data_IF_506021742921
#
_entry.id   IF_506021742921
#
_cell.length_a   1.000
_cell.length_b   1.000
_cell.length_c   1.000
_cell.angle_alpha   90.00
_cell.angle_beta   90.00
_cell.angle_gamma   90.00
#
_symmetry.space_group_name_H-M   'P 1'
#
loop_
_entity.id
_entity.type
_entity.pdbx_description
1 polymer ?
#
# COMPACT_ATOMS: atom_id res chain seq x y z
N UNK A 1 -20.52 42.68 -51.63
CA UNK A 1 -19.19 43.46 -51.84
C UNK A 1 -18.23 42.61 -51.22
N UNK A 2 -17.43 42.15 -52.83
CA UNK A 2 -16.37 41.30 -53.13
C UNK A 2 -15.08 41.88 -52.80
N UNK A 3 -13.75 41.46 -52.24
CA UNK A 3 -12.55 41.09 -52.41
C UNK A 3 -11.51 40.70 -51.32
N UNK A 4 -11.17 39.55 -52.02
CA UNK A 4 -10.15 39.04 -52.53
C UNK A 4 -8.50 39.40 -52.18
N UNK A 5 -8.03 38.64 -51.59
CA UNK A 5 -6.38 38.80 -51.21
C UNK A 5 -6.01 37.42 -50.65
N UNK A 6 -5.32 36.63 -51.45
CA UNK A 6 -4.20 36.65 -52.39
C UNK A 6 -3.32 35.54 -52.04
N UNK A 7 -2.74 35.02 -52.51
CA UNK A 7 -1.75 33.19 -51.88
C UNK A 7 -0.14 34.09 -52.05
N UNK A 8 0.59 33.53 -50.99
CA UNK A 8 1.90 33.53 -51.31
C UNK A 8 2.23 31.88 -50.98
N UNK A 9 2.53 31.38 -52.29
CA UNK A 9 3.58 30.40 -52.16
C UNK A 9 5.20 30.31 -51.77
N UNK A 10 5.46 30.11 -50.67
CA UNK A 10 7.26 30.27 -50.67
C UNK A 10 7.74 28.70 -50.62
N UNK A 11 8.06 28.37 -52.01
CA UNK A 11 8.94 27.08 -51.50
C UNK A 11 10.34 26.77 -51.22
N UNK A 12 10.60 26.38 -49.76
CA UNK A 12 12.00 26.05 -49.89
C UNK A 12 12.43 24.63 -49.72
N UNK A 13 13.00 24.41 -50.76
CA UNK A 13 13.78 23.24 -50.58
C UNK A 13 14.81 23.61 -49.87
N UNK A 14 15.15 22.07 -48.84
CA UNK A 14 16.60 21.94 -48.81
C UNK A 14 17.03 20.56 -47.90
N UNK A 15 17.39 19.87 -48.47
CA UNK A 15 18.37 18.79 -48.48
C UNK A 15 18.03 17.51 -47.18
N UNK A 16 17.86 16.30 -47.31
CA UNK A 16 18.37 15.29 -46.48
C UNK A 16 19.46 15.16 -46.43
N UNK A 17 19.40 15.25 -45.23
CA UNK A 17 20.51 14.71 -44.32
C UNK A 17 20.57 13.49 -44.00
N UNK A 18 20.63 12.20 -44.28
CA UNK A 18 20.34 11.20 -43.33
C UNK A 18 21.19 10.65 -42.57
N UNK A 19 21.41 11.03 -41.57
CA UNK A 19 22.81 10.92 -40.30
C UNK A 19 21.94 9.81 -39.70
N UNK A 20 22.71 7.96 -39.84
CA UNK A 20 22.56 7.16 -39.03
C UNK A 20 22.89 7.68 -37.67
N UNK A 21 22.24 7.50 -37.02
CA UNK A 21 22.44 7.44 -35.04
C UNK A 21 22.94 5.92 -35.06
N UNK A 22 24.42 5.86 -34.35
CA UNK A 22 25.34 4.43 -34.16
C UNK A 22 24.01 3.59 -33.46
N UNK A 23 23.51 2.13 -33.79
CA UNK A 23 23.01 1.70 -32.40
C UNK A 23 23.87 1.38 -31.40
N UNK A 24 23.83 2.03 -30.21
CA UNK A 24 24.18 1.30 -29.36
C UNK A 24 23.60 0.08 -28.92
N UNK A 25 24.70 -0.95 -29.11
CA UNK A 25 24.63 -2.33 -28.78
C UNK A 25 23.96 -2.39 -26.91
N UNK A 26 23.22 -1.97 -26.46
CA UNK A 26 22.63 -2.38 -25.31
C UNK A 26 23.00 -3.86 -24.73
N UNK A 27 24.31 -4.14 -24.79
CA UNK A 27 24.61 -5.08 -23.88
C UNK A 27 23.62 -5.53 -22.98
N UNK A 28 23.45 -7.18 -23.39
CA UNK A 28 22.16 -8.00 -21.95
C UNK A 28 23.16 -7.97 -20.70
N UNK A 29 22.93 -7.04 -20.17
CA UNK A 29 22.38 -7.11 -18.38
C UNK A 29 21.85 -8.31 -18.43
N UNK A 30 22.66 -9.67 -18.35
CA UNK A 30 22.51 -10.37 -17.81
C UNK A 30 21.49 -10.54 -16.31
N UNK A 31 20.52 -10.08 -16.80
CA UNK A 31 19.36 -10.29 -14.92
C UNK A 31 20.36 -11.48 -14.42
N UNK A 32 21.03 -11.72 -13.35
CA UNK A 32 21.28 -12.56 -12.71
C UNK A 32 20.11 -12.99 -12.12
N UNK A 33 19.42 -14.32 -12.21
CA UNK A 33 18.40 -15.13 -12.18
C UNK A 33 19.15 -15.77 -11.27
N UNK A 34 19.06 -15.01 -9.80
CA UNK A 34 19.15 -15.52 -8.48
C UNK A 34 18.11 -16.86 -8.58
N UNK A 35 18.66 -17.85 -9.16
CA UNK A 35 17.65 -19.14 -8.89
C UNK A 35 17.48 -19.27 -7.58
N UNK A 36 16.11 -18.93 -7.23
CA UNK A 36 16.48 -19.36 -5.48
C UNK A 36 14.71 -20.03 -5.97
N UNK A 37 14.68 -20.72 -5.60
CA UNK A 37 13.93 -22.20 -5.42
C UNK A 37 12.40 -21.56 -4.96
N UNK A 38 11.79 -20.36 -5.45
CA UNK A 38 10.97 -19.51 -4.82
C UNK A 38 9.55 -20.49 -4.82
N UNK A 39 9.11 -20.66 -3.43
CA UNK A 39 7.32 -21.40 -3.67
C UNK A 39 6.87 -20.97 -4.32
N UNK A 40 6.27 -21.70 -5.70
CA UNK A 40 5.05 -21.51 -6.41
C UNK A 40 4.30 -20.24 -5.54
N UNK A 41 3.90 -20.79 -5.08
CA UNK A 41 2.87 -19.96 -3.99
C UNK A 41 2.86 -18.78 -3.89
N UNK A 42 4.42 -17.78 -3.49
CA UNK A 42 5.14 -16.53 -3.50
C UNK A 42 5.46 -15.76 -4.77
N UNK A 43 5.64 -16.69 -5.80
CA UNK A 43 5.54 -16.16 -7.34
C UNK A 43 4.16 -15.83 -7.40
N UNK A 44 3.34 -16.82 -7.45
CA UNK A 44 1.54 -16.50 -8.03
C UNK A 44 1.01 -14.90 -7.07
N UNK A 45 1.78 -14.86 -5.34
CA UNK A 45 0.55 -13.73 -4.59
C UNK A 45 1.98 -12.68 -5.28
N UNK A 46 2.81 -12.61 -5.29
CA UNK A 46 3.31 -11.37 -5.97
C UNK A 46 3.09 -10.60 -7.18
N UNK A 47 2.90 -11.74 -8.07
CA UNK A 47 2.34 -11.56 -9.79
C UNK A 47 0.84 -11.45 -9.63
N UNK A 48 -0.25 -11.28 -8.56
CA UNK A 48 -1.49 -11.49 -8.98
C UNK A 48 -2.01 -12.31 -9.57
N UNK A 49 -1.32 -13.38 -9.67
CA UNK A 49 -2.02 -14.86 -10.06
C UNK A 49 -3.11 -15.11 -9.68
N UNK A 50 -3.80 -14.98 -8.14
CA UNK A 50 -4.90 -15.09 -7.42
C UNK A 50 -5.91 -14.18 -8.28
N UNK A 51 -5.46 -13.06 -8.69
CA UNK A 51 -6.00 -11.61 -8.74
C UNK A 51 -6.35 -10.93 -7.45
N UNK A 52 -7.01 -9.74 -7.78
CA UNK A 52 -6.69 -8.63 -6.57
C UNK A 52 -7.61 -9.31 -5.31
N UNK A 53 -6.66 -9.36 -4.00
CA UNK A 53 -6.90 -9.82 -2.90
C UNK A 53 -8.39 -8.39 -2.63
N UNK A 54 -7.81 -7.53 -2.43
CA UNK A 54 -8.71 -6.97 -2.21
C UNK A 54 -9.86 -6.08 -2.89
N UNK A 55 -10.23 -6.74 -4.12
CA UNK A 55 -11.57 -7.13 -4.52
C UNK A 55 -12.62 -7.72 -4.23
N UNK A 56 -13.39 -6.99 -3.56
CA UNK A 56 -14.23 -7.94 -2.28
C UNK A 56 -15.43 -8.80 -3.02
N UNK A 57 -15.34 -8.58 -4.27
CA UNK A 57 -16.80 -9.25 -4.93
C UNK A 57 -16.10 -11.30 -5.43
N UNK A 58 -14.55 -11.23 -4.92
CA UNK A 58 -13.60 -12.24 -5.07
C UNK A 58 -13.15 -12.74 -4.32
N UNK A 59 -13.01 -12.02 -2.88
CA UNK A 59 -12.15 -11.53 -1.63
C UNK A 59 -12.15 -13.34 -1.07
N UNK A 60 -13.15 -13.82 -0.82
CA UNK A 60 -13.40 -15.18 -0.29
C UNK A 60 -13.13 -16.27 -0.67
N UNK A 61 -13.36 -16.21 -2.28
CA UNK A 61 -12.77 -17.48 -3.43
C UNK A 61 -11.66 -17.07 -3.43
N UNK A 62 -10.75 -16.03 -3.36
CA UNK A 62 -8.77 -15.72 -3.21
C UNK A 62 -8.48 -16.35 -2.38
N UNK A 63 -8.98 -15.82 -0.70
CA UNK A 63 -8.12 -16.64 0.17
C UNK A 63 -8.43 -18.00 0.45
N UNK A 64 -10.30 -19.08 -0.37
CA UNK A 64 -9.83 -20.19 -0.18
C UNK A 64 -8.63 -20.93 -1.15
N UNK A 65 -8.63 -20.10 -2.22
CA UNK A 65 -7.68 -20.83 -3.43
C UNK A 65 -6.17 -21.10 -2.82
N UNK A 66 -6.03 -19.74 -2.10
CA UNK A 66 -4.44 -19.45 -2.00
C UNK A 66 -4.75 -20.50 -0.56
N UNK A 67 -5.14 -20.74 0.24
CA UNK A 67 -5.42 -21.23 2.02
C UNK A 67 -5.38 -22.99 1.23
N UNK A 68 -6.02 -23.59 0.01
CA UNK A 68 -6.02 -24.96 -0.31
C UNK A 68 -4.99 -25.06 -0.59
N UNK A 69 -4.35 -24.30 -1.64
CA UNK A 69 -2.82 -24.29 -2.48
C UNK A 69 -1.61 -24.81 -1.90
N UNK A 70 -1.87 -23.64 -0.64
CA UNK A 70 -0.78 -23.61 0.85
C UNK A 70 -1.11 -24.89 1.11
N UNK A 71 -1.95 -26.27 1.61
CA UNK A 71 -2.36 -26.30 2.35
C UNK A 71 -2.10 -26.15 4.05
N UNK A 72 -2.58 -25.29 3.92
CA UNK A 72 -3.34 -24.81 5.37
C UNK A 72 -2.18 -23.83 5.95
N UNK A 73 -2.31 -23.51 7.25
CA UNK A 73 -1.69 -22.76 8.12
C UNK A 73 0.10 -22.97 7.95
N UNK A 74 0.56 -24.19 8.05
CA UNK A 74 1.99 -24.09 8.80
C UNK A 74 2.46 -23.26 7.67
N UNK A 75 2.67 -23.47 6.16
CA UNK A 75 3.07 -23.12 5.16
C UNK A 75 3.01 -21.89 4.99
N UNK A 76 1.95 -21.28 5.14
CA UNK A 76 1.82 -19.64 5.12
C UNK A 76 2.54 -18.92 5.90
N UNK A 77 2.50 -19.90 7.35
CA UNK A 77 3.61 -18.95 8.58
C UNK A 77 4.89 -19.23 8.41
N UNK A 78 5.31 -20.17 7.50
CA UNK A 78 6.87 -20.08 7.10
C UNK A 78 6.97 -18.88 5.86
N UNK A 79 6.23 -18.39 5.14
CA UNK A 79 6.06 -17.71 4.16
C UNK A 79 6.56 -16.15 4.99
N UNK A 80 5.83 -16.29 5.88
CA UNK A 80 5.34 -14.93 6.69
C UNK A 80 6.94 -15.14 7.62
N UNK A 81 7.02 -15.42 8.02
CA UNK A 81 8.26 -15.80 8.90
C UNK A 81 9.75 -15.51 7.92
N UNK A 82 9.56 -16.01 7.11
CA UNK A 82 10.94 -15.99 5.79
C UNK A 82 11.44 -14.39 5.94
N UNK A 83 12.42 -14.18 6.32
CA UNK A 83 12.82 -12.28 5.82
C UNK A 83 13.73 -12.42 3.97
N UNK A 84 13.54 -13.54 3.52
CA UNK A 84 13.89 -13.52 2.08
C UNK A 84 12.66 -13.06 1.62
N UNK A 85 11.67 -13.82 1.75
CA UNK A 85 10.22 -13.57 1.43
C UNK A 85 9.82 -11.86 0.82
N UNK A 86 9.39 -11.71 -0.26
CA UNK A 86 9.19 -10.51 -0.67
C UNK A 86 7.68 -9.97 0.11
N UNK A 87 8.11 -8.64 0.53
CA UNK A 87 7.19 -8.31 1.64
C UNK A 87 5.88 -7.97 1.23
N UNK A 88 5.08 -7.75 -0.10
CA UNK A 88 4.21 -8.22 -1.05
C UNK A 88 3.22 -9.61 -0.64
N UNK A 89 3.95 -10.88 -0.94
CA UNK A 89 3.90 -12.07 -0.03
C UNK A 89 3.35 -11.68 1.10
N UNK A 90 4.53 -11.79 1.80
CA UNK A 90 3.95 -12.11 3.45
C UNK A 90 2.67 -11.10 3.82
N UNK A 91 2.81 -10.03 3.31
CA UNK A 91 1.57 -9.23 3.61
C UNK A 91 0.18 -10.13 3.56
N UNK A 92 0.14 -10.30 2.10
CA UNK A 92 -0.90 -11.37 1.80
C UNK A 92 -1.03 -12.51 1.88
N UNK A 93 -0.48 -12.85 2.82
CA UNK A 93 -0.38 -14.35 3.20
C UNK A 93 -1.03 -13.84 4.67
N UNK A 94 -0.52 -12.72 5.65
CA UNK A 94 -1.02 -12.45 6.43
C UNK A 94 -2.69 -12.15 6.76
N UNK A 95 -2.97 -11.21 5.45
CA UNK A 95 -4.18 -11.50 5.30
C UNK A 95 -5.63 -12.65 5.10
N UNK A 96 -4.54 -13.29 4.21
CA UNK A 96 -5.08 -15.03 4.34
C UNK A 96 -5.12 -15.63 5.83
N UNK A 97 -4.50 -15.16 6.58
CA UNK A 97 -4.14 -15.93 7.95
C UNK A 97 -5.22 -15.34 9.15
N UNK A 98 -5.40 -13.93 8.50
CA UNK A 98 -6.41 -13.34 9.80
C UNK A 98 -8.09 -13.83 9.56
N UNK A 99 -8.22 -14.33 8.35
CA UNK A 99 -9.34 -15.00 8.02
C UNK A 99 -9.69 -16.15 8.49
N UNK A 100 -8.39 -17.35 8.12
CA UNK A 100 -8.46 -18.68 8.02
C UNK A 100 -7.60 -19.37 9.47
N UNK A 101 -7.14 -18.63 10.54
CA UNK A 101 -6.20 -18.82 11.68
C UNK A 101 -5.72 -18.21 12.84
N UNK A 102 -6.47 -16.94 12.78
CA UNK A 102 -6.34 -15.99 13.71
C UNK A 102 -5.19 -16.06 14.22
N UNK A 103 -5.29 -17.23 15.42
CA UNK A 103 -4.25 -17.78 16.71
C UNK A 103 -2.86 -17.71 15.63
N UNK A 104 -2.37 -17.26 14.76
CA UNK A 104 -1.09 -17.36 13.93
C UNK A 104 -0.81 -15.82 14.68
N UNK A 105 -1.14 -14.81 15.08
CA UNK A 105 -0.59 -13.93 15.14
C UNK A 105 0.48 -14.17 17.08
N UNK A 106 -0.24 -14.57 17.69
CA UNK A 106 0.60 -15.33 18.67
C UNK A 106 1.55 -16.11 18.45
N UNK A 107 1.82 -16.98 17.55
CA UNK A 107 2.54 -18.06 17.30
C UNK A 107 3.68 -17.33 16.09
N UNK A 108 3.89 -16.59 15.51
CA UNK A 108 4.74 -15.85 14.72
C UNK A 108 5.50 -14.36 15.44
N UNK A 109 4.20 -13.61 16.06
CA UNK A 109 4.90 -12.35 16.64
C UNK A 109 3.86 -11.39 16.34
N UNK A 110 3.19 -10.36 17.08
CA UNK A 110 2.18 -9.11 16.88
C UNK A 110 3.81 -8.25 15.98
N UNK A 111 4.90 -7.95 17.04
CA UNK A 111 5.41 -6.78 16.34
C UNK A 111 6.41 -7.47 14.70
N UNK A 112 6.34 -8.55 14.15
CA UNK A 112 6.26 -8.96 13.27
C UNK A 112 5.43 -8.51 12.04
N UNK A 113 3.86 -8.81 12.10
CA UNK A 113 3.00 -8.88 11.85
C UNK A 113 2.38 -7.47 11.48
N UNK A 114 3.03 -6.46 12.56
CA UNK A 114 2.97 -4.82 12.20
C UNK A 114 4.05 -4.27 11.59
N UNK A 115 5.12 -5.19 11.35
CA UNK A 115 6.58 -4.10 10.70
C UNK A 115 5.92 -4.73 9.29
N UNK A 116 5.31 -5.89 9.19
CA UNK A 116 4.35 -6.15 7.55
C UNK A 116 3.37 -5.12 6.85
N UNK A 117 2.89 -4.96 7.92
CA UNK A 117 1.52 -3.99 7.59
C UNK A 117 2.31 -2.72 7.30
N UNK A 118 2.99 -1.83 8.11
CA UNK A 118 3.31 -0.89 7.80
C UNK A 118 4.19 -1.18 6.52
N UNK A 119 5.21 -1.75 6.16
CA UNK A 119 5.72 -1.70 4.88
C UNK A 119 4.16 -1.48 4.00
N UNK A 120 3.50 -2.50 3.84
CA UNK A 120 2.23 -2.57 3.10
C UNK A 120 1.27 -0.62 3.10
N UNK A 121 1.09 -0.41 4.07
CA UNK A 121 0.68 0.67 3.94
C UNK A 121 1.47 1.90 3.68
N UNK A 122 2.81 2.02 3.50
CA UNK A 122 3.88 3.05 3.19
C UNK A 122 4.09 2.59 1.52
N UNK A 123 4.05 1.57 1.14
CA UNK A 123 3.97 1.11 -0.34
C UNK A 123 2.84 1.22 -1.14
N UNK A 124 1.57 1.33 -0.51
CA UNK A 124 0.61 1.38 -1.11
C UNK A 124 -0.10 0.11 -1.52
N UNK A 125 0.07 -1.39 -0.98
CA UNK A 125 0.18 -2.97 -1.16
C UNK A 125 -1.30 -3.24 -1.65
N UNK A 126 -2.45 -2.23 -1.03
CA UNK A 126 -3.61 -2.55 -1.07
C UNK A 126 -4.01 -1.98 -2.96
N UNK A 127 -2.93 -1.10 -3.19
CA UNK A 127 -3.99 -0.38 -4.41
C UNK A 127 -4.71 0.73 -4.11
N UNK A 128 -5.27 0.96 -2.74
CA UNK A 128 -6.21 1.93 -2.84
C UNK A 128 -5.95 2.19 -1.34
N UNK A 129 -6.76 3.43 -1.11
CA UNK A 129 -7.11 3.76 0.68
C UNK A 129 -8.45 2.95 1.06
N UNK A 130 -8.86 2.41 0.13
CA UNK A 130 -10.56 2.51 0.93
C UNK A 130 -10.09 0.87 1.61
N UNK A 131 -9.11 -0.06 1.65
CA UNK A 131 -8.73 -0.66 2.47
C UNK A 131 -8.25 -0.77 3.63
N UNK A 132 -7.75 0.46 3.78
CA UNK A 132 -7.17 1.11 5.21
C UNK A 132 -8.21 1.93 5.66
N UNK A 133 -9.95 2.07 5.32
CA UNK A 133 -10.76 2.65 5.73
C UNK A 133 -11.33 4.19 5.42
N UNK A 134 -12.04 5.08 5.22
CA UNK A 134 -12.14 6.33 5.74
C UNK A 134 -11.98 7.34 6.74
N UNK A 135 -10.95 7.69 7.24
CA UNK A 135 -10.55 8.17 8.29
C UNK A 135 -11.27 9.45 8.76
N UNK A 136 -11.55 9.15 10.40
CA UNK A 136 -12.34 10.57 10.70
C UNK A 136 -13.83 10.03 10.21
N UNK A 137 -14.12 9.88 9.40
CA UNK A 137 -15.66 10.07 8.28
C UNK A 137 -16.29 8.96 8.91
N UNK A 138 -17.39 8.54 9.19
CA UNK A 138 -17.55 7.41 9.85
C UNK A 138 -16.97 6.43 10.73
N UNK A 139 -16.07 6.63 10.99
CA UNK A 139 -15.12 6.11 11.97
C UNK A 139 -14.80 4.99 11.35
N UNK A 140 -14.76 5.01 10.40
CA UNK A 140 -14.54 3.23 9.30
C UNK A 140 -12.93 3.21 9.26
N UNK A 141 -12.42 2.18 10.10
CA UNK A 141 -11.30 1.19 10.20
C UNK A 141 -10.69 1.31 8.86
N UNK A 142 -11.52 0.53 7.37
CA UNK A 142 -11.57 -0.57 6.98
C UNK A 142 -11.28 -1.56 7.23
N UNK A 143 -11.13 -2.75 5.53
CA UNK A 143 -10.99 -4.44 6.21
C UNK A 143 -9.74 -4.69 6.02
N UNK A 144 -8.50 -4.01 5.85
CA UNK A 144 -7.04 -3.98 6.23
C UNK A 144 -6.79 -3.70 7.50
N UNK A 145 -7.22 -2.54 7.74
CA UNK A 145 -6.95 -1.18 8.75
C UNK A 145 -7.58 -1.76 10.31
N UNK A 146 -8.77 -2.33 10.45
CA UNK A 146 -9.06 -3.13 11.27
C UNK A 146 -7.52 -3.76 11.83
N UNK A 147 -6.88 -4.88 11.25
CA UNK A 147 -6.00 -5.03 11.65
C UNK A 147 -5.14 -4.68 12.39
N UNK A 148 -4.74 -3.05 12.54
CA UNK A 148 -3.87 -2.70 13.58
C UNK A 148 -4.72 -2.62 14.89
N UNK A 149 -5.57 -2.83 14.85
CA UNK A 149 -6.65 -2.76 16.30
C UNK A 149 -6.42 -4.05 16.85
N UNK A 150 -5.97 -5.39 16.19
CA UNK A 150 -6.16 -6.35 16.28
C UNK A 150 -4.98 -6.44 16.80
N UNK A 151 -3.69 -5.90 16.48
CA UNK A 151 -2.34 -6.09 16.45
C UNK A 151 -1.84 -5.12 18.40
N UNK A 152 -2.84 -3.50 18.16
CA UNK A 152 -2.34 -3.57 19.58
C UNK A 152 -1.34 -2.69 19.77
N UNK A 153 -0.86 -2.72 21.44
CA UNK A 153 0.43 -1.89 21.32
C UNK A 153 1.73 -2.39 20.38
N UNK A 154 1.61 -3.49 19.78
CA UNK A 154 2.62 -4.31 19.37
C UNK A 154 2.54 -3.28 17.69
N UNK A 155 1.60 -2.79 17.15
CA UNK A 155 1.68 -2.10 15.74
C UNK A 155 2.21 -0.35 16.24
N UNK A 156 2.26 0.08 17.84
CA UNK A 156 2.39 1.38 17.74
C UNK A 156 3.93 1.70 17.40
N UNK A 157 5.00 0.55 17.51
CA UNK A 157 6.38 0.95 17.26
C UNK A 157 6.48 1.38 15.56
N UNK A 158 5.92 0.79 14.86
CA UNK A 158 6.14 0.86 13.59
C UNK A 158 5.11 1.95 12.90
N UNK A 159 3.85 1.99 13.32
CA UNK A 159 2.96 2.80 12.97
C UNK A 159 3.49 4.50 13.35
N UNK A 160 4.30 4.49 13.92
CA UNK A 160 5.02 5.92 14.92
C UNK A 160 6.24 6.12 13.92
N UNK A 161 7.01 5.25 13.15
CA UNK A 161 7.48 4.89 12.03
C UNK A 161 7.09 5.77 10.67
N UNK A 162 5.73 5.83 10.97
CA UNK A 162 5.06 6.48 9.51
C UNK A 162 4.56 7.90 10.08
N UNK A 163 4.58 8.03 11.27
CA UNK A 163 4.21 9.66 11.61
C UNK A 163 4.88 10.72 10.76
N UNK A 164 6.09 10.62 9.64
CA UNK A 164 6.87 11.19 8.68
C UNK A 164 6.30 11.39 7.36
N UNK A 165 5.67 9.83 7.25
CA UNK A 165 5.34 9.86 5.28
C UNK A 165 4.25 10.60 5.00
N UNK A 166 4.56 11.58 3.83
CA UNK A 166 3.87 12.31 3.31
C UNK A 166 3.21 11.53 2.07
N UNK A 167 3.43 10.50 1.45
CA UNK A 167 2.79 9.63 0.89
C UNK A 167 1.06 9.97 0.81
N UNK A 168 0.61 10.61 0.02
CA UNK A 168 -0.61 10.11 -0.41
C UNK A 168 -1.83 9.12 -1.05
N UNK A 169 -2.46 8.49 -0.31
CA UNK A 169 -2.96 7.29 -0.53
C UNK A 169 -4.41 7.80 -1.25
N UNK A 170 -4.81 7.29 -3.21
CA UNK A 170 -6.05 7.35 -3.49
C UNK A 170 -6.90 6.39 -2.83
N UNK A 171 -8.43 6.93 -3.00
CA UNK A 171 -9.68 5.84 -2.78
C UNK A 171 -9.93 5.70 -4.16
N UNK A 172 -10.29 5.13 -4.63
CA UNK A 172 -10.92 4.54 -5.47
C UNK A 172 -12.75 4.11 -5.21
N UNK A 173 -13.50 3.75 -6.30
CA UNK A 173 -14.66 3.43 -6.37
C UNK A 173 -15.89 5.02 -6.35
N UNK A 174 -17.01 4.88 -5.69
CA UNK A 174 -17.92 6.10 -6.13
C UNK A 174 -18.07 7.58 -5.24
N UNK A 175 -18.49 7.58 -4.32
CA UNK A 175 -19.13 8.61 -3.56
C UNK A 175 -18.10 8.81 -2.05
N UNK A 176 -17.44 8.12 -1.68
CA UNK A 176 -16.27 7.57 -0.83
C UNK A 176 -15.08 7.86 -1.56
N UNK A 177 -14.93 7.84 -2.59
CA UNK A 177 -14.00 8.31 -3.46
C UNK A 177 -13.67 9.70 -3.95
N UNK A 178 -15.03 10.49 -3.60
CA UNK A 178 -15.49 11.69 -4.38
C UNK A 178 -15.11 12.59 -2.69
N UNK A 179 -15.27 12.23 -1.75
CA UNK A 179 -14.93 11.99 -0.14
C UNK A 179 -13.43 12.39 0.46
N UNK A 180 -12.94 10.78 0.27
CA UNK A 180 -11.91 10.72 0.68
C UNK A 180 -10.80 11.49 -0.06
N UNK A 181 -10.78 11.39 -1.78
CA UNK A 181 -10.25 12.20 -2.21
C UNK A 181 -9.56 13.64 -2.36
N UNK A 182 -11.10 14.25 -1.62
CA UNK A 182 -11.33 15.67 -1.22
C UNK A 182 -10.06 16.21 -0.14
N UNK A 183 -9.89 14.73 0.72
CA UNK A 183 -9.10 15.30 2.01
C UNK A 183 -7.74 15.41 1.80
N UNK A 184 -7.63 14.34 0.71
CA UNK A 184 -5.84 13.72 0.50
C UNK A 184 -5.45 13.56 1.34
N UNK A 185 -5.77 12.25 2.49
CA UNK A 185 -5.24 11.35 3.51
C UNK A 185 -3.66 10.59 3.10
N UNK A 186 -3.16 11.37 4.20
CA UNK A 186 -1.33 11.17 3.81
C UNK A 186 -0.96 9.42 4.47
N UNK A 187 -0.29 9.14 4.55
CA UNK A 187 -0.16 7.66 5.30
C UNK A 187 0.32 8.24 6.84
N UNK A 188 0.82 9.08 7.12
CA UNK A 188 1.15 9.55 8.25
C UNK A 188 -0.34 10.18 9.13
N UNK A 189 -1.42 10.71 7.92
CA UNK A 189 -2.47 10.76 8.62
C UNK A 189 -3.37 9.56 9.26
N UNK A 190 -3.54 8.41 8.26
CA UNK A 190 -3.54 7.23 8.79
C UNK A 190 -3.05 6.21 10.07
N UNK A 191 -1.34 6.79 9.92
CA UNK A 191 -0.73 5.92 11.10
C UNK A 191 -1.07 6.93 12.58
N UNK A 192 -1.47 8.22 12.42
CA UNK A 192 -1.81 8.84 13.58
C UNK A 192 -3.35 8.57 14.15
N UNK A 193 -4.02 8.13 13.33
CA UNK A 193 -5.60 7.97 13.02
C UNK A 193 -5.73 6.57 14.33
N UNK A 194 -4.66 5.23 13.37
CA UNK A 194 -4.61 4.03 14.52
C UNK A 194 -4.51 4.02 15.65
N UNK A 195 -3.11 5.23 15.52
CA UNK A 195 -2.72 4.81 17.43
C UNK A 195 -3.35 5.69 18.14
N UNK A 196 -3.93 6.79 17.64
CA UNK A 196 -5.18 7.35 18.38
C UNK A 196 -5.92 5.96 18.77
N UNK A 197 -6.64 5.61 18.03
CA UNK A 197 -7.37 5.07 17.71
C UNK A 197 -7.14 2.99 19.24
N UNK A 198 -6.01 2.90 19.08
CA UNK A 198 -5.13 1.88 20.18
C UNK A 198 -5.40 2.27 20.79
N UNK A 199 -4.39 3.86 21.60
CA UNK A 199 -3.91 3.79 22.88
C UNK A 199 -5.67 5.19 23.31
N UNK A 200 -6.52 4.59 23.09
CA UNK A 200 -7.76 5.49 23.25
C UNK A 200 -7.86 6.89 23.03
N UNK A 201 -7.10 7.61 22.72
CA UNK A 201 -7.11 8.95 22.08
C UNK A 201 -7.79 9.65 21.20
N UNK A 202 -8.75 10.70 21.97
CA UNK A 202 -9.53 11.10 20.49
C UNK A 202 -8.79 11.56 19.17
N UNK A 203 -8.99 10.81 17.93
CA UNK A 203 -8.73 11.51 16.61
C UNK A 203 -9.22 12.93 16.24
N UNK A 204 -8.81 13.79 16.53
CA UNK A 204 -9.45 15.55 15.86
C UNK A 204 -9.00 15.17 14.23
N UNK A 205 -10.27 15.35 14.22
CA UNK A 205 -10.52 15.91 12.41
C UNK A 205 -9.82 17.12 12.07
N UNK A 206 -9.10 17.62 11.35
CA UNK A 206 -8.80 18.76 10.64
C UNK A 206 -8.75 18.74 8.78
N UNK A 207 -9.23 19.37 7.92
CA UNK A 207 -9.66 19.90 6.69
C UNK A 207 -8.47 19.56 6.02
N UNK A 208 -6.97 20.66 6.87
CA UNK A 208 -6.08 20.67 6.12
C UNK A 208 -5.33 20.05 6.54
N UNK A 209 -4.12 19.75 5.75
CA UNK A 209 -2.81 19.27 5.96
C UNK A 209 -1.92 19.61 7.28
N UNK A 210 -2.20 21.28 7.57
CA UNK A 210 -1.05 21.98 8.30
C UNK A 210 -1.78 21.88 10.12
N UNK A 211 -3.43 21.93 9.71
CA UNK A 211 -3.78 21.38 11.10
C UNK A 211 -3.70 19.96 11.76
N UNK A 212 -3.63 18.99 10.78
CA UNK A 212 -3.62 17.86 10.87
C UNK A 212 -2.24 17.50 11.01
N UNK A 213 -0.89 17.88 10.91
CA UNK A 213 0.26 18.31 10.98
C UNK A 213 0.49 18.70 12.95
N UNK A 214 -0.10 19.39 12.55
CA UNK A 214 -0.09 20.40 14.77
C UNK A 214 -0.32 19.27 15.20
N UNK A 215 -1.69 18.42 14.52
CA UNK A 215 -2.44 16.99 16.17
C UNK A 215 -1.39 15.94 16.36
N UNK A 216 -0.39 15.64 14.81
CA UNK A 216 0.64 14.70 14.72
C UNK A 216 1.95 14.77 15.45
N UNK A 217 1.92 16.44 15.59
CA UNK A 217 3.50 16.69 16.14
C UNK A 217 3.10 16.74 17.92
N UNK A 218 1.75 16.92 18.40
CA UNK A 218 1.61 16.56 19.82
C UNK A 218 1.56 15.42 19.87
N UNK A 219 0.78 14.36 19.08
CA UNK A 219 0.79 12.76 19.45
C UNK A 219 1.95 12.87 19.16
N UNK A 220 3.34 12.97 18.73
CA UNK A 220 4.41 12.43 19.12
C UNK A 220 5.17 12.43 20.34
N UNK A 221 5.16 13.95 20.59
CA UNK A 221 5.57 14.49 21.65
C UNK A 221 4.46 13.66 23.07
N UNK A 222 3.06 13.45 22.75
CA UNK A 222 2.50 12.35 24.04
C UNK A 222 2.99 11.29 24.24
N UNK A 223 3.29 10.34 22.82
CA UNK A 223 4.13 9.44 22.56
C UNK A 223 5.72 9.21 23.33
N UNK A 224 5.89 10.54 23.31
CA UNK A 224 7.54 10.21 23.98
C UNK A 224 7.58 10.55 25.11
N UNK A 225 6.55 10.74 25.93
CA UNK A 225 6.35 11.05 27.30
C UNK A 225 5.98 9.46 28.25
N UNK A 226 5.26 8.51 27.12
CA UNK A 226 4.99 7.20 27.63
C UNK A 226 5.90 6.61 27.94
N UNK A 227 7.14 6.53 27.05
CA UNK A 227 8.51 6.00 27.47
C UNK A 227 9.25 6.35 28.61
N UNK A 228 8.86 6.84 29.31
CA UNK A 228 9.49 7.00 30.88
C UNK A 228 8.91 6.29 31.82
#
# INVERSE_FOLDING_TARGET
>A
MNKLYSIAVMCFFFSNCNTQSPISENKNLSVNMINVNTDPIITKLVEDHYGNLFNYMNHDQIINTVWEEAGGADKLKKILIDEEAPMKARFLVSEVLFTKSFGFVVEVGAELVAKIYANAMANNLTGMANSWGLLYEYNDEGPVGINWLLLREAAIPELFKLLDNETIHMYHGSEEATVGNSYQFRVKDFAAYYICKIKQIEAVYHETHAARDTEIEKLKILLAKDKK
#
